data_IF_463295816003
#
_entry.id   IF_463295816003
#
_cell.length_a   1.000
_cell.length_b   1.000
_cell.length_c   1.000
_cell.angle_alpha   90.00
_cell.angle_beta   90.00
_cell.angle_gamma   90.00
#
_symmetry.space_group_name_H-M   'P 1'
#
loop_
_entity.id
_entity.type
_entity.pdbx_description
1 polymer ?
#
# COMPACT_ATOMS: atom_id res chain seq x y z
N UNK A 1 18.54 8.47 -1.74
CA UNK A 1 17.91 7.28 -1.78
C UNK A 1 16.61 7.08 -2.62
N UNK A 2 17.41 6.59 -3.78
CA UNK A 2 16.22 6.22 -4.72
C UNK A 2 15.09 5.46 -4.48
N UNK A 3 13.72 6.48 -3.92
CA UNK A 3 12.87 5.55 -3.71
C UNK A 3 11.89 5.20 -4.67
N UNK A 4 12.44 5.43 -6.33
CA UNK A 4 11.63 4.69 -7.30
C UNK A 4 12.25 3.54 -7.98
N UNK A 5 13.38 2.88 -7.56
CA UNK A 5 13.54 2.01 -8.13
C UNK A 5 12.81 1.02 -7.80
N UNK A 6 12.84 0.26 -8.91
CA UNK A 6 12.08 -1.71 -9.00
C UNK A 6 12.99 -2.84 -8.71
N UNK A 7 12.83 -3.48 -7.43
CA UNK A 7 13.74 -3.95 -7.04
C UNK A 7 12.97 -5.52 -7.76
N UNK A 8 11.64 -6.19 -7.49
CA UNK A 8 10.75 -7.26 -7.67
C UNK A 8 10.11 -6.67 -8.46
N UNK A 9 10.41 -7.27 -9.89
CA UNK A 9 9.08 -7.54 -10.69
C UNK A 9 7.24 -7.85 -10.61
N UNK A 10 8.01 -8.87 -9.34
CA UNK A 10 6.63 -9.42 -9.17
C UNK A 10 5.67 -8.52 -8.36
N UNK A 11 6.13 -7.38 -7.99
CA UNK A 11 5.35 -6.48 -6.97
C UNK A 11 5.17 -5.25 -7.78
N UNK A 12 5.17 -5.26 -9.19
CA UNK A 12 4.25 -4.31 -10.17
C UNK A 12 3.01 -4.59 -10.28
N UNK A 13 2.07 -3.41 -10.09
CA UNK A 13 0.32 -3.38 -9.86
C UNK A 13 0.14 -2.72 -11.49
N UNK A 14 -0.82 -3.33 -11.83
CA UNK A 14 -1.50 -2.89 -12.94
C UNK A 14 -1.80 -1.22 -12.34
N UNK A 15 -1.65 -0.51 -13.42
CA UNK A 15 -1.70 0.80 -13.19
C UNK A 15 -0.69 1.68 -12.59
N UNK A 16 0.70 0.92 -12.14
CA UNK A 16 1.54 1.51 -12.30
C UNK A 16 2.29 1.89 -13.03
N UNK A 17 2.93 3.31 -13.16
CA UNK A 17 3.50 3.74 -14.47
C UNK A 17 5.36 3.53 -13.93
N UNK A 18 5.47 3.12 -15.36
CA UNK A 18 6.96 2.51 -15.29
C UNK A 18 7.75 3.85 -16.07
N UNK A 19 8.73 3.68 -15.99
CA UNK A 19 9.94 4.52 -16.96
C UNK A 19 11.34 3.66 -17.01
N UNK A 20 12.08 3.42 -17.76
CA UNK A 20 13.48 3.01 -18.31
C UNK A 20 14.24 4.04 -18.96
N UNK A 21 15.39 3.86 -18.21
CA UNK A 21 16.60 5.15 -18.97
C UNK A 21 16.92 3.97 -19.94
N UNK A 22 17.04 4.87 -20.93
CA UNK A 22 17.71 4.92 -22.60
C UNK A 22 18.80 5.38 -22.52
N UNK A 23 19.94 4.13 -22.46
CA UNK A 23 21.36 4.66 -22.53
C UNK A 23 22.02 4.64 -24.21
N UNK A 24 20.95 4.20 -25.38
CA UNK A 24 21.32 3.19 -26.46
C UNK A 24 20.91 4.61 -26.95
N UNK A 25 20.19 5.97 -27.06
CA UNK A 25 20.09 6.78 -28.14
C UNK A 25 20.79 7.68 -27.90
N UNK A 26 22.15 7.83 -27.58
CA UNK A 26 22.82 9.07 -27.30
C UNK A 26 23.12 9.92 -28.71
N UNK A 27 23.38 10.76 -28.87
CA UNK A 27 23.36 12.26 -27.42
C UNK A 27 21.90 12.19 -26.79
N UNK A 28 20.72 11.86 -26.72
CA UNK A 28 19.76 12.28 -26.77
C UNK A 28 19.36 11.10 -25.14
N UNK A 29 19.36 12.24 -23.90
CA UNK A 29 19.40 11.55 -22.56
C UNK A 29 17.48 11.27 -22.75
N UNK A 30 16.83 9.75 -22.97
CA UNK A 30 15.63 9.68 -22.68
C UNK A 30 15.57 9.10 -21.99
N UNK A 31 13.96 8.42 -21.55
CA UNK A 31 13.28 7.61 -20.40
C UNK A 31 11.99 7.52 -21.28
N UNK A 32 11.97 6.04 -21.44
CA UNK A 32 10.79 5.18 -22.14
C UNK A 32 10.10 4.96 -20.88
N UNK A 33 8.46 5.48 -21.11
CA UNK A 33 7.75 5.08 -20.43
C UNK A 33 6.28 4.14 -20.64
N UNK A 34 5.64 3.42 -19.53
CA UNK A 34 4.51 2.75 -20.00
C UNK A 34 4.11 2.66 -18.87
N UNK A 35 2.39 1.96 -18.96
CA UNK A 35 1.73 1.59 -17.51
C UNK A 35 1.56 0.26 -17.43
N UNK A 36 2.18 -0.95 -16.61
CA UNK A 36 1.88 -1.78 -16.28
C UNK A 36 0.49 -2.36 -16.33
N UNK A 37 -0.12 -3.11 -17.50
CA UNK A 37 -1.60 -2.99 -18.09
C UNK A 37 -1.91 -4.21 -17.08
N UNK A 38 -1.29 -5.21 -17.05
CA UNK A 38 -1.35 -6.31 -16.40
C UNK A 38 -0.46 -6.81 -15.50
N UNK A 39 -0.09 -7.18 -14.19
CA UNK A 39 0.44 -7.95 -13.50
C UNK A 39 0.82 -9.52 -13.29
N UNK A 40 2.03 -9.71 -13.08
CA UNK A 40 2.63 -11.04 -12.88
C UNK A 40 3.81 -11.57 -12.50
N UNK A 41 3.95 -12.58 -11.80
CA UNK A 41 5.01 -13.18 -11.05
C UNK A 41 6.36 -12.85 -11.82
N UNK A 42 6.63 -13.02 -13.53
CA UNK A 42 7.67 -12.62 -14.40
C UNK A 42 7.88 -11.88 -15.43
N UNK A 43 8.93 -11.11 -15.97
CA UNK A 43 8.74 -10.29 -16.67
C UNK A 43 7.71 -10.35 -18.05
N UNK A 44 8.37 -11.63 -18.08
CA UNK A 44 7.40 -11.98 -19.82
C UNK A 44 6.10 -12.06 -19.77
N UNK A 45 5.45 -12.40 -18.38
CA UNK A 45 4.13 -12.65 -18.23
C UNK A 45 3.55 -11.15 -17.36
N UNK A 46 4.30 -10.34 -17.63
CA UNK A 46 3.99 -8.85 -16.91
C UNK A 46 3.35 -8.18 -18.63
N UNK A 47 2.11 -7.36 -18.34
CA UNK A 47 1.92 -6.90 -19.67
C UNK A 47 1.73 -5.37 -19.17
N UNK A 48 2.60 -4.47 -20.17
CA UNK A 48 3.10 -3.03 -20.42
C UNK A 48 2.20 -2.56 -21.73
N UNK A 49 1.36 -1.43 -21.53
CA UNK A 49 0.80 -0.56 -22.44
C UNK A 49 1.36 0.20 -22.21
N UNK A 50 2.18 0.79 -23.62
CA UNK A 50 2.97 1.88 -23.80
C UNK A 50 3.42 2.15 -25.42
N UNK A 51 3.77 3.19 -26.11
CA UNK A 51 4.11 3.40 -27.21
C UNK A 51 5.22 2.70 -27.72
N UNK A 52 5.03 2.49 -29.01
CA UNK A 52 6.19 1.36 -29.09
C UNK A 52 6.17 1.13 -30.52
N UNK A 53 7.28 0.87 -31.56
CA UNK A 53 7.53 0.16 -32.93
C UNK A 53 8.51 -1.08 -32.53
N UNK A 54 8.55 -1.64 -33.13
CA UNK A 54 10.02 -3.42 -33.39
C UNK A 54 11.03 -2.34 -34.60
N UNK A 55 10.48 -1.48 -35.51
CA UNK A 55 11.42 -1.12 -36.29
C UNK A 55 12.48 -0.88 -36.00
N UNK A 56 13.53 -0.75 -36.40
CA UNK A 56 14.80 0.10 -36.26
C UNK A 56 15.06 1.25 -36.76
N UNK A 57 15.92 2.50 -36.59
CA UNK A 57 16.20 3.48 -37.05
C UNK A 57 14.75 4.53 -36.53
N UNK A 58 15.53 5.58 -36.66
CA UNK A 58 14.51 6.84 -35.49
C UNK A 58 13.32 7.48 -36.50
N UNK A 59 13.36 7.45 -37.48
CA UNK A 59 12.55 7.59 -38.86
C UNK A 59 10.95 6.74 -38.71
N UNK A 60 12.01 5.56 -39.39
CA UNK A 60 10.87 4.09 -39.17
C UNK A 60 10.18 4.52 -38.02
N UNK A 61 10.87 4.24 -36.89
CA UNK A 61 10.40 3.91 -35.45
C UNK A 61 9.27 4.18 -35.28
N UNK A 62 9.57 5.73 -35.21
CA UNK A 62 8.64 6.87 -35.44
C UNK A 62 7.42 6.57 -35.59
N UNK A 63 7.38 6.68 -37.01
CA UNK A 63 6.04 7.00 -38.23
C UNK A 63 5.37 5.28 -37.91
N UNK A 64 6.57 4.24 -37.29
CA UNK A 64 5.64 3.05 -36.93
C UNK A 64 4.76 2.99 -35.67
N UNK A 65 4.82 3.53 -34.62
CA UNK A 65 4.77 3.70 -33.32
C UNK A 65 3.68 3.71 -33.30
N UNK A 66 2.90 2.97 -32.08
CA UNK A 66 1.49 3.29 -32.21
C UNK A 66 1.22 2.55 -30.52
N UNK A 67 0.27 2.91 -29.54
CA UNK A 67 -0.10 2.40 -28.23
C UNK A 67 -0.10 0.97 -28.34
N UNK A 68 0.48 0.19 -28.10
CA UNK A 68 -0.06 -1.21 -27.91
C UNK A 68 0.48 -1.84 -26.31
N UNK A 69 0.40 -3.01 -26.32
CA UNK A 69 1.15 -3.89 -25.46
C UNK A 69 2.24 -4.61 -25.41
N UNK A 70 3.02 -4.85 -24.95
CA UNK A 70 4.02 -5.79 -25.25
C UNK A 70 4.22 -6.27 -23.61
N UNK A 71 5.34 -7.51 -23.63
CA UNK A 71 6.16 -7.96 -22.08
C UNK A 71 6.56 -6.91 -21.42
N UNK A 72 7.13 -6.87 -19.98
CA UNK A 72 7.64 -6.19 -19.38
C UNK A 72 9.65 -6.57 -20.14
N UNK A 73 9.79 -7.96 -20.21
CA UNK A 73 11.08 -7.84 -21.41
C UNK A 73 11.51 -7.69 -22.58
N UNK A 74 10.62 -7.03 -23.76
CA UNK A 74 10.54 -6.69 -24.20
C UNK A 74 9.83 -4.93 -24.47
N UNK A 75 9.56 -4.33 -23.47
CA UNK A 75 9.65 -2.86 -22.62
C UNK A 75 10.81 -2.76 -22.25
N UNK A 76 11.72 -3.54 -21.70
CA UNK A 76 13.03 -3.37 -21.37
C UNK A 76 13.75 -3.19 -22.34
N UNK A 77 13.88 -4.44 -23.12
CA UNK A 77 14.43 -4.21 -24.49
C UNK A 77 15.91 -4.37 -24.38
N UNK A 78 15.96 -5.46 -23.32
CA UNK A 78 17.53 -5.69 -23.25
C UNK A 78 18.54 -4.82 -22.10
N UNK A 79 17.37 -3.98 -21.64
CA UNK A 79 18.13 -2.85 -20.69
C UNK A 79 17.89 -3.50 -18.92
N UNK A 80 18.78 -3.25 -18.21
CA UNK A 80 19.07 -4.09 -16.62
C UNK A 80 18.13 -3.28 -16.04
N UNK A 81 16.90 -4.02 -15.34
CA UNK A 81 16.43 -3.90 -14.67
C UNK A 81 16.77 -2.82 -13.58
N UNK A 82 17.95 -2.51 -13.23
CA UNK A 82 18.10 -1.42 -12.24
C UNK A 82 18.01 -0.02 -13.02
N UNK A 83 17.99 0.14 -14.11
CA UNK A 83 17.86 1.19 -15.17
C UNK A 83 16.12 1.59 -14.91
N UNK A 84 15.03 0.76 -14.56
CA UNK A 84 14.29 0.97 -14.81
C UNK A 84 13.22 1.66 -13.19
N UNK A 85 12.55 2.95 -13.17
CA UNK A 85 11.92 3.05 -12.17
C UNK A 85 10.77 3.21 -12.20
N UNK A 86 9.72 2.97 -10.72
CA UNK A 86 8.28 3.44 -10.84
C UNK A 86 8.41 4.63 -10.37
N UNK A 87 7.72 5.55 -11.28
CA UNK A 87 7.09 6.71 -11.51
C UNK A 87 6.19 7.03 -10.54
N UNK A 88 6.96 8.39 -9.38
CA UNK A 88 6.29 9.17 -8.13
C UNK A 88 5.19 9.72 -8.47
N UNK A 89 4.35 10.00 -8.08
CA UNK A 89 3.35 11.20 -7.80
C UNK A 89 3.08 11.55 -6.31
N UNK A 90 2.32 12.56 -6.67
CA UNK A 90 2.09 13.21 -5.31
C UNK A 90 3.71 13.82 -4.30
N UNK A 91 4.58 14.31 -5.33
CA UNK A 91 5.35 14.73 -4.68
C UNK A 91 5.99 16.10 -4.51
N UNK A 92 6.78 16.29 -3.33
CA UNK A 92 7.18 17.87 -3.54
C UNK A 92 8.46 18.36 -4.12
N UNK A 93 7.58 20.02 -4.20
CA UNK A 93 8.83 20.84 -5.39
C UNK A 93 9.98 20.20 -5.07
N UNK A 94 10.45 20.47 -3.92
CA UNK A 94 12.34 19.55 -3.99
C UNK A 94 12.45 18.37 -4.45
N UNK A 95 11.27 17.36 -4.63
CA UNK A 95 11.20 15.74 -5.01
C UNK A 95 11.37 15.64 -6.34
N UNK A 96 10.38 16.89 -7.05
CA UNK A 96 10.51 16.79 -8.35
C UNK A 96 11.59 17.74 -9.48
N UNK A 97 11.67 18.92 -8.45
CA UNK A 97 13.26 19.69 -8.71
C UNK A 97 14.30 18.60 -8.88
N UNK A 98 14.49 17.65 -8.14
CA UNK A 98 15.66 17.18 -7.89
C UNK A 98 15.77 15.58 -8.72
N UNK A 99 14.52 15.35 -9.31
CA UNK A 99 14.70 14.24 -9.76
C UNK A 99 15.07 14.56 -11.57
N UNK A 100 15.66 13.44 -11.90
CA UNK A 100 15.85 13.17 -13.06
C UNK A 100 14.76 13.07 -14.20
N UNK A 101 14.59 13.35 -15.24
CA UNK A 101 13.50 12.44 -16.35
C UNK A 101 12.06 12.56 -16.01
N UNK A 102 11.34 12.86 -15.41
CA UNK A 102 9.95 12.29 -15.46
C UNK A 102 10.14 11.36 -14.66
N UNK A 103 10.74 10.85 -13.53
CA UNK A 103 10.69 9.94 -12.44
C UNK A 103 9.67 10.36 -10.69
N UNK A 104 9.58 11.77 -11.24
CA UNK A 104 8.86 12.08 -10.14
C UNK A 104 7.86 13.35 -10.52
N UNK A 105 6.44 13.24 -10.44
CA UNK A 105 5.94 14.58 -10.75
C UNK A 105 4.91 14.77 -9.07
N UNK A 106 4.40 16.01 -9.22
CA UNK A 106 3.47 16.88 -8.65
C UNK A 106 1.75 16.63 -8.34
N UNK A 107 1.67 16.11 -9.81
CA UNK A 107 0.34 15.80 -10.25
C UNK A 107 -0.14 14.75 -9.66
N UNK A 108 -1.54 14.60 -9.07
CA UNK A 108 -2.16 13.77 -8.56
C UNK A 108 -2.26 12.25 -9.31
N UNK A 109 -1.51 11.58 -9.59
CA UNK A 109 -2.44 10.32 -10.11
C UNK A 109 -4.26 10.18 -9.74
N UNK A 110 -4.65 9.61 -10.79
CA UNK A 110 -5.80 9.22 -10.68
C UNK A 110 -5.58 7.37 -10.62
N UNK A 111 -6.61 6.74 -9.69
CA UNK A 111 -6.99 5.89 -9.15
C UNK A 111 -6.77 4.56 -10.19
N UNK A 112 -6.02 3.46 -10.16
CA UNK A 112 -5.51 2.45 -11.34
C UNK A 112 -6.38 1.74 -12.04
N UNK A 113 -7.72 2.16 -11.67
CA UNK A 113 -9.01 1.39 -12.80
C UNK A 113 -8.65 3.04 -13.68
N UNK A 114 -9.28 3.55 -13.33
CA UNK A 114 -8.92 4.69 -14.08
C UNK A 114 -7.92 4.75 -15.14
N UNK A 115 -6.55 4.63 -14.63
CA UNK A 115 -5.43 4.84 -15.48
C UNK A 115 -5.68 3.47 -16.43
N UNK A 116 -5.87 2.06 -16.10
CA UNK A 116 -6.34 1.12 -17.23
C UNK A 116 -7.09 1.57 -18.36
N UNK A 117 -8.45 2.05 -17.54
CA UNK A 117 -9.68 2.83 -18.41
C UNK A 117 -8.84 3.53 -19.75
N UNK A 118 -8.04 4.51 -19.45
CA UNK A 118 -7.50 5.57 -20.45
C UNK A 118 -6.29 4.53 -21.62
N UNK A 119 -6.11 3.54 -21.01
CA UNK A 119 -5.25 2.59 -21.23
C UNK A 119 -5.76 1.76 -22.37
N UNK A 120 -6.94 1.19 -22.19
CA UNK A 120 -7.84 0.13 -23.15
C UNK A 120 -8.37 1.23 -23.94
N UNK A 121 -8.95 2.56 -23.87
CA UNK A 121 -9.61 3.36 -24.46
C UNK A 121 -7.74 4.29 -25.83
N UNK A 122 -7.00 4.67 -25.62
CA UNK A 122 -5.71 4.21 -26.45
C UNK A 122 -5.62 3.01 -27.40
N UNK A 123 -5.30 1.59 -27.10
CA UNK A 123 -5.07 1.02 -27.40
C UNK A 123 -6.07 0.11 -28.44
N UNK A 124 -7.72 0.92 -28.51
CA UNK A 124 -8.95 0.93 -29.65
C UNK A 124 -8.54 2.09 -30.28
N UNK A 125 -7.70 2.66 -29.91
CA UNK A 125 -7.58 4.11 -31.35
C UNK A 125 -6.23 3.73 -32.40
N UNK A 126 -5.19 2.74 -31.55
CA UNK A 126 -4.63 2.40 -32.59
C UNK A 126 -3.57 3.08 -33.21
N UNK A 127 -3.42 3.34 -34.07
CA UNK A 127 -1.99 4.73 -34.48
C UNK A 127 -2.51 5.62 -34.82
N UNK A 128 -1.30 6.55 -34.06
CA UNK A 128 -1.68 8.09 -34.12
C UNK A 128 -0.54 8.63 -34.23
N UNK A 129 -0.08 10.19 -34.41
CA UNK A 129 0.90 10.98 -34.72
C UNK A 129 1.30 10.82 -33.63
N UNK A 130 2.75 9.82 -33.42
CA UNK A 130 4.16 10.22 -32.95
C UNK A 130 5.37 10.53 -33.19
N UNK A 131 5.82 11.55 -31.75
CA UNK A 131 6.93 12.29 -32.15
C UNK A 131 7.88 12.04 -30.65
N UNK A 132 9.30 12.08 -30.82
CA UNK A 132 9.74 11.75 -29.82
C UNK A 132 10.01 13.28 -28.98
N UNK A 133 9.88 14.28 -29.96
CA UNK A 133 9.87 15.73 -29.88
C UNK A 133 9.17 16.31 -29.78
N UNK A 134 8.05 15.94 -29.58
CA UNK A 134 6.01 16.27 -29.63
C UNK A 134 5.68 15.49 -28.47
N UNK A 135 4.82 14.65 -28.98
CA UNK A 135 4.19 13.42 -28.73
C UNK A 135 4.68 11.97 -28.22
N UNK A 136 5.63 12.64 -27.33
CA UNK A 136 6.60 11.60 -26.76
C UNK A 136 5.56 10.31 -25.39
N UNK A 137 6.44 9.16 -25.50
CA UNK A 137 5.71 8.27 -24.47
C UNK A 137 5.55 8.69 -22.85
N UNK A 138 6.15 9.76 -22.85
CA UNK A 138 6.08 10.29 -21.20
C UNK A 138 4.62 10.98 -20.87
N UNK A 139 4.17 12.06 -22.26
CA UNK A 139 2.83 12.42 -22.56
C UNK A 139 1.83 11.32 -22.60
N UNK A 140 1.77 10.72 -22.87
CA UNK A 140 1.00 9.51 -23.22
C UNK A 140 0.78 8.58 -22.15
N UNK A 141 1.60 8.12 -21.19
CA UNK A 141 1.89 7.65 -20.03
C UNK A 141 1.33 8.53 -18.68
N UNK A 142 1.87 9.56 -18.75
CA UNK A 142 1.25 10.78 -17.75
C UNK A 142 -0.21 11.05 -18.16
N UNK A 143 -0.56 10.93 -19.30
CA UNK A 143 -2.27 11.49 -19.95
C UNK A 143 -3.10 10.19 -18.94
N UNK A 144 -2.43 9.04 -19.74
CA UNK A 144 -3.29 7.88 -18.73
C UNK A 144 -3.45 8.16 -17.18
N UNK A 145 -2.19 8.41 -16.59
CA UNK A 145 -2.17 8.21 -15.24
C UNK A 145 -3.03 9.82 -14.18
N UNK A 146 -2.97 10.96 -15.03
CA UNK A 146 -3.58 12.13 -14.55
C UNK A 146 -4.64 12.41 -15.33
N UNK A 147 -4.83 12.36 -17.12
CA UNK A 147 -5.45 13.16 -17.96
C UNK A 147 -5.09 14.12 -18.11
N UNK A 148 -3.72 14.66 -17.81
CA UNK A 148 -3.14 15.65 -18.40
C UNK A 148 -1.86 15.18 -19.42
N UNK A 149 -1.87 15.93 -20.92
CA UNK A 149 -0.47 15.90 -21.87
C UNK A 149 0.63 16.31 -21.47
N UNK A 150 1.10 16.23 -20.53
CA UNK A 150 2.58 16.88 -20.19
C UNK A 150 4.07 15.78 -20.10
N UNK A 151 4.96 16.69 -20.76
CA UNK A 151 6.08 15.86 -20.94
C UNK A 151 7.66 16.79 -19.74
N UNK A 152 7.90 16.17 -18.34
CA UNK A 152 9.21 17.06 -17.91
C UNK A 152 10.42 16.50 -19.34
N UNK A 153 10.59 15.11 -19.59
CA UNK A 153 11.71 15.63 -20.91
C UNK A 153 11.87 16.45 -21.82
N UNK A 154 10.60 17.29 -22.47
CA UNK A 154 10.52 18.16 -23.20
C UNK A 154 10.24 19.09 -22.62
N UNK A 155 10.09 19.33 -20.98
CA UNK A 155 8.76 20.76 -20.71
C UNK A 155 8.23 21.21 -21.72
N UNK A 156 6.92 20.41 -22.37
CA UNK A 156 5.81 20.78 -23.23
C UNK A 156 4.60 19.83 -22.64
N UNK A 157 3.52 20.63 -23.07
CA UNK A 157 1.86 20.04 -23.12
C UNK A 157 2.03 19.51 -24.71
N UNK A 158 1.31 18.49 -24.12
CA UNK A 158 0.49 18.15 -25.53
C UNK A 158 -0.74 19.52 -26.30
N UNK A 159 -0.29 19.52 -27.60
CA UNK A 159 -1.37 20.67 -28.28
C UNK A 159 -2.58 19.81 -28.31
N UNK A 160 -2.83 18.77 -28.36
CA UNK A 160 -4.30 17.84 -28.11
C UNK A 160 -4.59 17.65 -26.81
N UNK A 161 -5.78 17.83 -25.99
CA UNK A 161 -6.18 17.64 -25.00
C UNK A 161 -5.59 15.68 -25.21
N UNK A 162 -6.63 15.27 -25.50
CA UNK A 162 -5.91 13.56 -25.57
C UNK A 162 -4.81 12.57 -26.89
N UNK A 163 -4.38 12.18 -26.69
CA UNK A 163 -3.62 11.44 -27.15
C UNK A 163 -4.06 10.26 -28.18
N UNK A 164 -3.47 10.61 -29.61
CA UNK A 164 -3.63 10.15 -30.82
C UNK A 164 -5.56 10.39 -31.44
N UNK A 165 -6.04 10.81 -30.71
CA UNK A 165 -7.89 11.70 -30.70
C UNK A 165 -7.71 11.80 -32.03
N UNK A 166 -8.06 11.51 -32.97
CA UNK A 166 -8.54 11.82 -34.81
C UNK A 166 -9.90 12.48 -34.41
N UNK A 167 -10.37 13.07 -35.50
CA UNK A 167 -11.38 14.11 -35.40
C UNK A 167 -12.63 13.21 -36.04
N UNK A 168 -12.72 12.42 -35.58
CA UNK A 168 -13.64 11.13 -36.13
C UNK A 168 -14.98 11.27 -35.60
N UNK A 169 -16.50 11.00 -36.00
CA UNK A 169 -17.18 10.60 -34.94
C UNK A 169 -16.67 9.35 -33.96
N UNK A 170 -16.36 7.95 -34.90
CA UNK A 170 -15.73 7.09 -33.88
C UNK A 170 -15.60 7.32 -32.75
N UNK A 171 -14.48 8.32 -33.04
CA UNK A 171 -13.25 9.00 -31.85
C UNK A 171 -13.87 9.57 -30.83
N UNK A 172 -15.17 10.36 -31.17
CA UNK A 172 -15.67 11.29 -30.30
C UNK A 172 -16.46 10.33 -29.13
N UNK A 173 -17.09 9.30 -30.01
CA UNK A 173 -18.42 8.20 -29.41
C UNK A 173 -17.27 7.34 -28.22
N UNK A 174 -15.77 7.18 -28.65
CA UNK A 174 -14.95 6.46 -27.90
C UNK A 174 -14.79 6.91 -26.10
N UNK A 175 -14.46 8.21 -26.72
CA UNK A 175 -14.43 9.31 -25.70
C UNK A 175 -15.63 9.96 -24.94
N UNK A 176 -16.69 9.91 -25.44
CA UNK A 176 -17.22 9.97 -24.31
C UNK A 176 -18.15 8.85 -23.91
N UNK A 177 -17.97 7.60 -24.09
CA UNK A 177 -17.78 5.89 -23.65
C UNK A 177 -16.89 6.34 -22.52
N UNK A 178 -15.50 6.19 -22.58
CA UNK A 178 -14.47 6.34 -21.38
C UNK A 178 -15.04 7.61 -20.49
N UNK A 179 -15.49 9.15 -20.85
CA UNK A 179 -15.73 9.87 -19.73
C UNK A 179 -16.79 9.09 -18.74
N UNK A 180 -18.18 8.43 -19.29
CA UNK A 180 -18.80 7.35 -18.54
C UNK A 180 -18.51 6.49 -17.59
N UNK A 181 -17.65 5.66 -18.46
CA UNK A 181 -16.68 4.85 -17.21
C UNK A 181 -15.89 5.25 -16.72
N UNK A 182 -15.72 6.47 -16.54
CA UNK A 182 -14.47 7.53 -15.66
C UNK A 182 -15.06 7.89 -14.29
N UNK A 183 -16.55 8.27 -14.73
CA UNK A 183 -17.57 8.59 -13.60
C UNK A 183 -18.24 7.34 -12.98
N UNK A 184 -18.52 6.44 -13.66
CA UNK A 184 -19.15 5.23 -12.89
C UNK A 184 -17.94 4.75 -11.72
N UNK A 185 -16.53 4.60 -12.22
CA UNK A 185 -15.36 4.40 -11.12
C UNK A 185 -15.26 5.54 -9.96
N UNK A 186 -15.54 6.72 -10.30
CA UNK A 186 -15.50 7.82 -9.22
C UNK A 186 -16.64 7.61 -8.20
N UNK A 187 -17.87 7.39 -8.96
CA UNK A 187 -19.11 6.95 -8.31
C UNK A 187 -18.93 5.54 -7.16
N UNK A 188 -17.92 4.91 -7.36
CA UNK A 188 -17.99 3.42 -6.65
C UNK A 188 -16.95 3.98 -5.83
N UNK A 189 -15.97 4.84 -6.38
CA UNK A 189 -14.87 5.28 -4.66
C UNK A 189 -15.40 6.29 -4.37
N UNK A 190 -16.03 6.74 -4.63
CA UNK A 190 -17.32 8.18 -3.51
C UNK A 190 -17.98 7.24 -2.37
N UNK A 191 -18.96 5.67 -2.96
CA UNK A 191 -19.52 5.11 -2.01
C UNK A 191 -18.23 4.63 -0.99
N UNK A 192 -17.11 4.13 -1.10
CA UNK A 192 -15.89 3.29 -0.82
C UNK A 192 -15.87 4.45 0.49
N UNK A 193 -15.19 5.70 0.06
CA UNK A 193 -15.22 6.53 0.82
C UNK A 193 -16.46 6.86 2.03
N UNK A 194 -17.11 7.27 1.11
CA UNK A 194 -18.73 7.18 2.35
C UNK A 194 -18.83 6.24 3.11
N UNK A 195 -18.59 4.49 3.16
CA UNK A 195 -18.25 4.00 4.21
C UNK A 195 -17.23 3.59 4.89
N UNK A 196 -15.90 4.32 4.53
CA UNK A 196 -15.13 4.67 5.64
C UNK A 196 -15.17 5.78 6.39
N UNK A 197 -15.91 6.78 5.76
CA UNK A 197 -16.58 7.96 6.52
C UNK A 197 -17.04 7.91 7.69
N UNK A 198 -17.84 7.13 7.94
CA UNK A 198 -19.16 6.23 8.61
C UNK A 198 -18.25 5.56 9.62
N UNK A 199 -17.63 4.86 9.42
CA UNK A 199 -15.88 4.64 11.01
C UNK A 199 -15.29 5.85 11.43
N UNK A 200 -15.27 7.11 10.77
CA UNK A 200 -15.03 8.25 12.08
C UNK A 200 -15.35 8.23 13.12
N UNK A 201 -14.40 8.04 13.80
CA UNK A 201 -14.95 8.31 15.43
C UNK A 201 -15.20 6.89 16.32
N UNK A 202 -15.25 6.13 15.29
CA UNK A 202 -15.12 4.75 15.89
C UNK A 202 -13.90 3.68 16.14
N UNK A 203 -14.38 2.91 17.36
CA UNK A 203 -13.54 2.05 17.50
C UNK A 203 -12.90 0.89 16.56
N UNK A 204 -11.76 0.79 15.47
CA UNK A 204 -11.47 0.20 14.54
C UNK A 204 -10.63 -0.75 14.65
N UNK A 205 -10.14 -2.04 13.91
CA UNK A 205 -8.85 -2.45 14.19
C UNK A 205 -8.30 -2.46 12.51
N UNK A 206 -6.73 -2.70 12.35
CA UNK A 206 -6.34 -2.45 11.45
C UNK A 206 -5.69 -4.15 10.85
N UNK A 207 -6.20 -4.07 9.96
CA UNK A 207 -6.34 -6.16 9.17
C UNK A 207 -5.38 -5.90 7.63
N UNK A 208 -4.28 -7.19 7.86
CA UNK A 208 -3.68 -6.99 6.88
C UNK A 208 -4.71 -7.61 5.44
N UNK A 209 -4.66 -7.03 4.46
CA UNK A 209 -5.92 -7.68 3.60
C UNK A 209 -5.47 -9.45 2.97
N UNK A 210 -5.93 -9.88 2.76
CA UNK A 210 -6.08 -11.53 2.76
C UNK A 210 -5.11 -12.20 3.92
N UNK A 211 -5.00 -12.19 4.44
CA UNK A 211 -3.81 -12.80 5.64
C UNK A 211 -4.19 -13.06 6.90
N UNK A 212 -5.14 -12.69 7.57
CA UNK A 212 -5.93 -12.64 8.55
C UNK A 212 -5.25 -12.06 10.44
N UNK A 213 -4.66 -11.46 9.48
CA UNK A 213 -3.62 -10.69 10.86
C UNK A 213 -3.95 -9.35 10.98
N UNK A 214 -3.84 -9.32 12.23
CA UNK A 214 -4.06 -7.96 12.54
C UNK A 214 -2.61 -6.93 13.07
N UNK A 215 -2.78 -5.61 13.21
CA UNK A 215 -1.86 -5.15 13.91
C UNK A 215 -2.06 -4.95 15.50
N UNK A 216 -0.74 -5.05 15.90
CA UNK A 216 -0.97 -5.56 17.99
C UNK A 216 -0.09 -4.64 18.45
N UNK A 217 0.06 -3.62 19.54
CA UNK A 217 0.89 -3.07 19.68
C UNK A 217 1.35 -3.44 21.14
N UNK A 218 2.88 -3.30 20.48
CA UNK A 218 3.64 -4.26 21.75
C UNK A 218 4.99 -3.16 22.23
N UNK A 219 4.49 -2.47 23.71
CA UNK A 219 5.31 -1.17 23.92
C UNK A 219 4.87 -0.21 23.27
N UNK A 220 5.80 0.66 22.61
CA UNK A 220 5.39 1.48 21.88
C UNK A 220 5.07 1.08 20.01
N UNK A 221 5.41 -0.08 19.73
CA UNK A 221 5.17 -0.32 18.16
C UNK A 221 4.21 -1.32 17.92
N UNK A 222 4.14 -1.45 17.09
CA UNK A 222 2.67 -2.29 16.09
C UNK A 222 3.50 -3.33 15.29
N UNK A 223 3.34 -4.14 15.70
CA UNK A 223 3.17 -5.66 14.45
C UNK A 223 2.20 -6.49 13.80
N UNK A 224 2.37 -7.12 13.28
CA UNK A 224 1.24 -8.08 12.90
C UNK A 224 1.50 -9.08 13.58
N UNK A 225 0.22 -9.84 14.37
CA UNK A 225 0.10 -10.73 14.94
C UNK A 225 -1.34 -11.72 13.72
N UNK A 226 -1.46 -13.19 14.47
CA UNK A 226 -2.42 -13.78 13.83
C UNK A 226 -3.24 -13.89 15.05
N UNK A 227 -5.12 -13.56 14.46
CA UNK A 227 -5.96 -13.70 15.33
C UNK A 227 -6.28 -14.92 15.13
N UNK A 228 -6.47 -15.91 15.74
CA UNK A 228 -7.17 -17.37 16.12
C UNK A 228 -8.06 -17.10 16.79
N UNK A 229 -9.43 -17.28 15.96
CA UNK A 229 -10.61 -17.15 17.14
C UNK A 229 -10.68 -18.21 17.44
N UNK A 230 -10.33 -19.33 16.91
CA UNK A 230 -10.60 -21.15 17.54
C UNK A 230 -9.38 -21.38 18.66
N UNK A 231 -8.67 -20.24 19.21
CA UNK A 231 -7.91 -20.36 20.00
C UNK A 231 -8.20 -20.29 21.19
N UNK A 232 -8.23 -21.28 22.08
CA UNK A 232 -8.91 -21.77 23.19
C UNK A 232 -8.37 -21.14 24.49
N UNK A 233 -6.95 -20.90 24.41
CA UNK A 233 -6.19 -20.85 25.55
C UNK A 233 -6.32 -19.55 25.35
N UNK A 234 -6.29 -18.41 26.15
CA UNK A 234 -6.50 -16.99 26.38
C UNK A 234 -4.86 -16.45 26.46
N UNK A 235 -4.30 -17.19 26.83
CA UNK A 235 -2.74 -16.62 27.25
C UNK A 235 -1.78 -16.62 25.57
N UNK A 236 -2.49 -17.26 24.57
CA UNK A 236 -2.22 -17.19 23.01
C UNK A 236 -2.89 -16.29 22.17
N UNK A 237 -3.90 -16.85 22.63
CA UNK A 237 -5.04 -15.32 21.86
C UNK A 237 -4.61 -14.26 21.60
N UNK A 238 -3.92 -13.56 20.33
CA UNK A 238 -3.92 -12.02 20.17
C UNK A 238 -4.53 -11.33 20.39
N UNK A 239 -5.10 -10.23 21.05
CA UNK A 239 -6.23 -9.55 20.82
C UNK A 239 -5.46 -8.08 19.85
N UNK A 240 -6.21 -7.61 18.94
CA UNK A 240 -5.63 -6.74 18.14
C UNK A 240 -5.91 -5.20 18.68
N UNK A 241 -4.83 -4.83 18.22
CA UNK A 241 -4.82 -3.11 18.97
C UNK A 241 -6.33 -2.31 18.61
N UNK A 242 -6.98 -2.00 19.49
CA UNK A 242 -8.01 -1.08 18.87
C UNK A 242 -7.77 0.39 18.83
N UNK A 243 -8.33 0.97 17.33
CA UNK A 243 -7.67 2.04 17.02
C UNK A 243 -8.71 2.87 17.12
N UNK A 244 -8.91 4.05 17.10
CA UNK A 244 -9.92 5.49 17.05
C UNK A 244 -9.39 5.94 15.60
N UNK A 245 -10.42 5.71 14.43
CA UNK A 245 -10.39 6.41 12.97
C UNK A 245 -10.69 7.79 13.65
N UNK A 246 -9.47 8.67 12.56
CA UNK A 246 -9.92 9.75 11.92
C UNK A 246 -9.93 10.29 10.73
N UNK A 247 -10.88 10.25 9.62
CA UNK A 247 -10.82 10.00 8.02
C UNK A 247 -10.81 11.45 7.63
N UNK A 248 -9.91 11.71 6.80
CA UNK A 248 -10.68 13.34 5.49
C UNK A 248 -10.27 12.57 4.07
N UNK A 249 -11.99 12.55 3.59
CA UNK A 249 -11.45 13.16 1.99
C UNK A 249 -11.27 13.72 1.68
N UNK A 250 -10.45 14.23 0.60
CA UNK A 250 -10.08 15.75 -0.05
C UNK A 250 -10.45 15.11 -1.80
N UNK A 251 -10.74 13.72 -2.15
CA UNK A 251 -10.89 13.72 -3.34
C UNK A 251 -11.34 12.38 -3.62
N UNK A 252 -11.69 11.66 -4.62
CA UNK A 252 -12.40 10.37 -4.91
C UNK A 252 -11.29 8.97 -4.37
N UNK A 253 -10.22 9.56 -4.89
CA UNK A 253 -8.73 8.82 -4.68
C UNK A 253 -7.56 9.10 -3.84
N UNK A 254 -8.11 10.34 -3.13
CA UNK A 254 -7.15 10.96 -1.60
C UNK A 254 -7.69 10.87 -0.45
N UNK A 255 -7.56 10.01 0.68
CA UNK A 255 -8.23 9.79 1.47
C UNK A 255 -6.76 9.85 2.57
N UNK A 256 -7.62 10.88 4.07
CA UNK A 256 -5.97 10.75 5.02
C UNK A 256 -6.60 10.21 5.92
N UNK A 257 -5.95 9.48 7.06
CA UNK A 257 -6.43 9.02 8.46
C UNK A 257 -5.31 9.14 9.21
N UNK A 258 -6.23 9.26 10.61
CA UNK A 258 -5.18 9.50 11.54
C UNK A 258 -5.76 8.36 12.37
N UNK A 259 -5.19 6.99 13.27
CA UNK A 259 -5.47 6.62 14.05
C UNK A 259 -4.79 6.90 15.41
N UNK A 260 -5.70 6.76 16.40
CA UNK A 260 -5.27 6.98 17.78
C UNK A 260 -5.88 5.79 18.66
N UNK A 261 -5.10 5.52 20.13
CA UNK A 261 -5.19 4.20 20.74
C UNK A 261 -6.74 4.50 21.56
N UNK A 262 -7.27 3.35 21.24
CA UNK A 262 -8.43 3.42 21.53
C UNK A 262 -8.48 3.25 23.61
N UNK A 263 -7.84 2.69 23.94
CA UNK A 263 -7.48 2.51 25.34
C UNK A 263 -6.45 3.24 25.61
N UNK A 264 -5.79 4.23 25.33
CA UNK A 264 -4.88 5.02 25.70
C UNK A 264 -5.32 6.53 25.01
N UNK A 265 -6.48 7.21 25.44
CA UNK A 265 -6.29 8.48 23.76
C UNK A 265 -5.65 9.47 24.55
N UNK A 266 -4.74 10.15 23.24
CA UNK A 266 -3.81 11.26 23.42
C UNK A 266 -2.53 10.03 22.47
N UNK A 267 -2.69 9.01 22.60
CA UNK A 267 -1.19 8.05 22.06
C UNK A 267 -2.04 7.96 20.54
N UNK A 268 -1.35 8.57 19.67
CA UNK A 268 -1.37 8.75 18.39
C UNK A 268 -0.30 7.77 17.18
N UNK A 269 -1.10 7.19 16.50
CA UNK A 269 -0.15 6.45 15.35
C UNK A 269 0.81 7.35 15.02
N UNK A 270 2.09 7.20 14.58
CA UNK A 270 3.48 7.90 14.26
C UNK A 270 4.11 6.92 13.44
N UNK A 271 4.59 7.11 12.68
CA UNK A 271 6.12 6.68 11.50
C UNK A 271 7.26 6.61 12.08
N UNK A 272 7.76 5.94 12.79
CA UNK A 272 9.48 5.90 12.88
C UNK A 272 9.98 5.47 12.02
N UNK A 273 11.70 5.90 11.73
CA UNK A 273 12.42 5.58 11.01
C UNK A 273 12.48 3.34 11.55
N UNK A 274 12.42 3.35 12.92
CA UNK A 274 12.53 2.37 13.13
C UNK A 274 11.47 1.40 13.82
N UNK A 275 10.04 1.64 13.31
CA UNK A 275 8.58 1.28 13.06
C UNK A 275 7.43 1.96 12.95
N UNK A 276 6.35 1.35 12.64
CA UNK A 276 4.95 2.35 13.50
C UNK A 276 4.83 2.43 14.60
N UNK A 277 4.73 3.35 15.64
CA UNK A 277 4.50 3.42 17.26
C UNK A 277 3.31 4.46 17.21
N UNK A 278 2.86 3.89 18.29
CA UNK A 278 1.29 4.95 19.32
C UNK A 278 2.35 5.44 20.55
N UNK A 279 2.52 7.09 20.16
CA UNK A 279 3.04 7.55 21.31
C UNK A 279 1.74 9.17 22.00
N UNK A 280 2.37 9.73 22.29
CA UNK A 280 1.51 11.06 22.92
C UNK A 280 2.02 11.87 22.21
N UNK A 281 1.31 12.46 21.63
CA UNK A 281 1.32 13.74 20.92
C UNK A 281 1.65 15.01 21.40
N UNK A 282 2.80 15.59 21.17
CA UNK A 282 3.06 16.77 22.10
C UNK A 282 2.73 18.32 20.81
N UNK A 283 2.57 19.38 21.44
CA UNK A 283 2.17 20.43 20.93
C UNK A 283 3.35 20.95 19.94
N UNK A 284 4.06 21.02 20.42
CA UNK A 284 5.29 21.50 19.16
C UNK A 284 5.43 20.48 17.91
N UNK A 285 4.86 19.35 17.96
CA UNK A 285 4.56 18.39 16.42
C UNK A 285 3.77 18.83 15.61
N UNK A 286 3.99 18.38 14.64
CA UNK A 286 3.41 19.22 13.34
C UNK A 286 2.06 18.04 13.18
N UNK A 287 0.79 18.54 12.79
CA UNK A 287 -0.11 17.57 12.88
C UNK A 287 0.27 16.54 11.62
N UNK A 288 0.60 16.96 10.75
CA UNK A 288 1.17 16.10 9.63
C UNK A 288 2.01 15.01 9.50
N UNK A 289 2.57 15.13 10.87
CA UNK A 289 3.80 13.88 11.08
C UNK A 289 2.60 12.44 11.74
N UNK A 290 1.36 12.14 12.04
CA UNK A 290 0.65 11.76 12.59
C UNK A 290 -0.33 11.13 11.32
N UNK A 291 -0.22 11.95 10.50
CA UNK A 291 -1.41 11.46 9.36
C UNK A 291 -0.91 10.53 7.91
N UNK A 292 -1.77 9.74 7.97
CA UNK A 292 -1.02 8.65 6.44
C UNK A 292 -2.13 9.08 5.07
N UNK A 293 -1.73 8.87 4.16
CA UNK A 293 -2.76 8.85 3.25
C UNK A 293 -2.88 7.20 3.08
N UNK A 294 -4.26 7.01 2.86
CA UNK A 294 -4.94 5.61 2.72
C UNK A 294 -4.47 5.38 0.87
N UNK A 295 -4.34 4.57 0.03
CA UNK A 295 -4.16 4.57 -0.96
C UNK A 295 -5.13 3.80 -1.13
N UNK A 296 -5.32 3.37 -2.79
CA UNK A 296 -6.16 2.63 -3.77
C UNK A 296 -6.66 1.29 -2.83
N UNK A 297 -4.84 0.88 -3.25
CA UNK A 297 -5.46 -0.56 -2.51
C UNK A 297 -5.40 -1.15 -0.72
N UNK A 298 -5.53 -0.11 -0.33
CA UNK A 298 -5.71 -0.03 1.49
C UNK A 298 -4.29 -0.09 1.37
N UNK A 299 -3.02 0.17 0.79
CA UNK A 299 -1.62 0.80 1.29
C UNK A 299 -1.71 1.80 2.02
N UNK A 300 -0.99 2.01 3.18
CA UNK A 300 -1.00 3.15 3.82
C UNK A 300 0.79 4.05 3.67
N UNK A 301 0.69 5.07 3.20
CA UNK A 301 1.64 5.94 3.11
C UNK A 301 1.76 7.19 3.80
N UNK A 302 3.15 7.36 5.07
CA UNK A 302 3.40 8.14 6.18
C UNK A 302 3.52 9.49 5.60
N UNK A 303 2.37 10.56 5.84
CA UNK A 303 2.90 11.86 5.29
C UNK A 303 4.55 12.58 6.12
N UNK A 304 4.46 11.82 7.01
CA UNK A 304 5.96 12.40 7.34
C UNK A 304 7.12 11.76 6.73
N UNK A 305 6.75 10.99 6.41
CA UNK A 305 8.19 10.04 5.85
C UNK A 305 8.29 10.69 4.28
N UNK A 306 7.81 11.97 3.75
CA UNK A 306 8.07 11.67 2.43
C UNK A 306 6.70 10.57 1.00
N UNK A 307 6.05 10.41 2.43
CA UNK A 307 4.85 8.96 1.47
C UNK A 307 5.44 7.86 1.95
N UNK A 308 6.48 7.51 2.35
CA UNK A 308 6.95 6.09 2.46
C UNK A 308 6.24 5.33 2.78
N UNK A 309 5.69 3.91 2.60
CA UNK A 309 4.42 2.95 2.72
C UNK A 309 5.16 2.58 3.90
N UNK A 310 3.76 2.01 4.36
CA UNK A 310 4.14 0.54 5.31
C UNK A 310 3.35 -0.15 4.80
N UNK A 311 5.43 -0.95 5.30
CA UNK A 311 5.08 -2.75 5.35
C UNK A 311 5.16 -3.29 6.28
N UNK A 312 5.09 -4.38 6.60
CA UNK A 312 5.37 -5.95 7.56
C UNK A 312 6.68 -6.17 6.96
N UNK A 313 7.81 -6.34 8.39
CA UNK A 313 8.92 -6.79 8.06
C UNK A 313 9.10 -8.88 8.18
N UNK A 314 9.42 -9.11 6.96
CA UNK A 314 9.18 -10.76 7.59
C UNK A 314 9.48 -11.14 8.33
N UNK A 315 10.75 -10.49 9.37
CA UNK A 315 11.27 -11.86 10.26
C UNK A 315 10.62 -11.88 11.40
N UNK A 316 9.82 -10.57 11.84
CA UNK A 316 9.08 -10.20 13.43
C UNK A 316 7.86 -9.53 13.09
N UNK A 317 7.37 -9.74 11.88
CA UNK A 317 5.86 -9.23 11.58
C UNK A 317 5.84 -7.34 11.75
N UNK A 318 7.35 -6.54 12.23
CA UNK A 318 7.27 -5.25 12.87
C UNK A 318 6.67 -4.49 11.62
N UNK A 319 5.76 -3.50 12.11
CA UNK A 319 5.49 -2.48 11.14
C UNK A 319 6.14 -1.44 11.04
N UNK A 320 6.87 -0.83 9.60
CA UNK A 320 7.36 0.10 9.50
C UNK A 320 7.35 0.84 8.04
N UNK A 321 7.92 2.00 8.47
CA UNK A 321 7.48 2.62 6.81
C UNK A 321 8.51 1.70 5.84
N UNK A 322 8.81 2.30 4.62
CA UNK A 322 9.73 2.06 3.70
C UNK A 322 9.68 2.64 2.41
N UNK A 323 10.85 2.81 1.47
CA UNK A 323 11.01 3.82 0.83
C UNK A 323 10.04 3.75 -0.37
N UNK A 324 10.51 2.30 -0.35
CA UNK A 324 9.59 1.24 -1.57
C UNK A 324 8.19 0.88 -1.92
N UNK A 325 7.68 1.05 -2.63
CA UNK A 325 6.24 0.32 -2.46
C UNK A 325 6.53 -1.36 -3.04
N UNK A 326 7.66 -2.00 -3.20
CA UNK A 326 7.39 -3.50 -3.44
C UNK A 326 7.13 -4.37 -1.97
N UNK A 327 7.83 -3.40 -0.93
CA UNK A 327 7.43 -3.75 0.60
C UNK A 327 6.45 -3.29 1.66
N UNK A 328 5.42 -2.64 0.14
CA UNK A 328 3.85 -2.05 1.31
C UNK A 328 3.44 -3.10 1.76
N UNK A 329 2.76 -2.82 2.48
CA UNK A 329 1.68 -4.04 2.83
C UNK A 329 0.48 -2.96 2.72
N UNK A 330 -0.83 -3.49 1.95
CA UNK A 330 -2.25 -3.22 2.01
C UNK A 330 -3.49 -3.45 3.36
N UNK A 331 -3.92 -2.82 3.92
CA UNK A 331 -4.36 -2.54 5.18
C UNK A 331 -6.23 -2.42 4.62
N UNK A 332 -7.05 -2.96 5.61
CA UNK A 332 -8.65 -2.97 5.93
C UNK A 332 -8.77 -2.45 6.97
N UNK A 333 -9.36 -1.31 7.15
CA UNK A 333 -9.91 -1.05 8.10
C UNK A 333 -11.04 -1.08 8.69
N UNK A 334 -11.33 -1.96 9.96
CA UNK A 334 -12.84 -2.58 10.16
C UNK A 334 -13.39 -2.36 11.30
N UNK A 335 -14.30 -2.09 11.19
CA UNK A 335 -15.38 -2.39 12.64
C UNK A 335 -15.15 -2.62 13.75
N UNK A 336 -14.45 -2.65 14.89
CA UNK A 336 -13.97 -3.20 15.87
C UNK A 336 -15.42 -4.30 16.30
N UNK A 337 -16.31 -3.41 16.73
CA UNK A 337 -17.40 -2.99 17.67
C UNK A 337 -18.77 -4.74 16.90
N UNK A 338 -18.44 -4.80 15.66
CA UNK A 338 -18.67 -5.62 14.66
C UNK A 338 -18.41 -6.53 14.44
N UNK A 339 -16.77 -6.68 14.36
CA UNK A 339 -16.12 -7.96 14.37
C UNK A 339 -15.75 -8.95 15.40
N UNK A 340 -15.72 -7.71 16.90
CA UNK A 340 -16.03 -8.20 18.16
C UNK A 340 -17.62 -9.12 18.53
N UNK A 341 -18.89 -8.59 18.15
CA UNK A 341 -20.01 -9.07 18.07
C UNK A 341 -19.97 -10.63 17.71
N UNK A 342 -19.01 -11.06 16.10
CA UNK A 342 -19.39 -11.68 15.16
C UNK A 342 -18.59 -13.00 15.98
N UNK A 343 -17.80 -12.99 17.06
CA UNK A 343 -16.89 -13.52 17.32
C UNK A 343 -17.38 -14.19 18.75
N UNK A 344 -17.19 -15.80 19.19
CA UNK A 344 -18.00 -16.65 19.94
C UNK A 344 -17.47 -16.07 21.28
N UNK A 345 -18.31 -15.42 22.05
CA UNK A 345 -17.95 -15.14 23.57
C UNK A 345 -18.28 -16.40 24.04
N UNK A 346 -16.50 -17.26 24.33
CA UNK A 346 -16.60 -18.34 25.18
C UNK A 346 -16.81 -17.37 26.71
N UNK A 347 -18.39 -17.80 27.37
CA UNK A 347 -18.04 -17.14 28.56
C UNK A 347 -17.40 -18.05 29.36
N UNK A 348 -16.31 -17.16 30.71
CA UNK A 348 -14.93 -18.06 31.05
C UNK A 348 -15.92 -19.05 32.18
N UNK A 349 -15.59 -20.18 32.11
CA UNK A 349 -15.56 -21.39 33.15
C UNK A 349 -15.53 -21.00 34.35
N UNK A 350 -16.49 -20.91 35.44
CA UNK A 350 -16.39 -20.92 36.84
C UNK A 350 -16.46 -22.19 37.18
N UNK A 351 -14.81 -22.14 37.57
CA UNK A 351 -14.37 -22.95 38.07
C UNK A 351 -14.09 -22.86 39.63
N UNK A 352 -15.23 -22.70 39.90
CA UNK A 352 -15.26 -22.48 41.77
C UNK A 352 -15.92 -23.94 42.05
N UNK A 353 -14.59 -24.85 42.07
CA UNK A 353 -15.07 -25.75 43.67
C UNK A 353 -14.12 -25.38 44.71
N UNK A 354 -15.19 -24.77 45.82
CA UNK A 354 -14.96 -25.15 46.87
C UNK A 354 -15.08 -26.12 47.01
N UNK A 355 -13.41 -27.09 47.66
CA UNK A 355 -13.34 -27.96 48.68
C UNK A 355 -13.24 -27.93 50.07
N UNK A 356 -13.85 -27.34 50.46
CA UNK A 356 -14.42 -27.59 52.17
C UNK A 356 -13.84 -28.87 52.58
N UNK A 357 -12.87 -28.90 53.92
CA UNK A 357 -11.85 -30.22 54.46
C UNK A 357 -13.44 -31.07 55.36
N UNK A 358 -13.47 -32.25 55.16
CA UNK A 358 -14.33 -33.07 55.96
C UNK A 358 -13.61 -33.19 57.03
N UNK A 359 -14.47 -33.27 58.07
CA UNK A 359 -14.52 -33.46 59.71
C UNK A 359 -14.98 -34.73 59.85
N UNK A 360 -14.96 -35.38 61.33
CA UNK A 360 -14.81 -36.61 62.23
C UNK A 360 -14.34 -37.87 61.32
N UNK A 361 -13.73 -38.44 62.15
CA UNK A 361 -14.51 -38.57 63.90
C UNK A 361 -12.57 -39.30 64.64
N UNK A 362 -13.44 -39.19 66.35
CA UNK A 362 -12.14 -40.26 67.09
C UNK A 362 -12.28 -41.79 67.13
N UNK A 363 -11.79 -42.51 66.94
CA UNK A 363 -11.65 -43.37 68.65
C UNK A 363 -10.11 -44.70 68.84
N UNK A 364 -9.73 -44.44 69.59
CA UNK A 364 -8.62 -45.65 70.55
C UNK A 364 -7.30 -45.89 70.55
N UNK A 365 -6.48 -44.85 70.88
CA UNK A 365 -5.23 -45.86 71.69
C UNK A 365 -4.97 -47.45 71.54
N UNK A 366 -3.23 -46.93 70.81
CA UNK A 366 -2.96 -47.97 71.37
C UNK A 366 -1.23 -47.61 72.07
N UNK A 367 -0.65 -48.04 72.98
CA UNK A 367 0.64 -47.45 73.27
C UNK A 367 1.66 -48.47 72.52
N UNK A 368 2.90 -47.74 72.50
CA UNK A 368 4.18 -47.77 72.60
C UNK A 368 5.54 -46.55 72.41
N UNK A 369 5.71 -46.56 72.92
CA UNK A 369 7.57 -45.90 73.18
C UNK A 369 7.91 -46.94 73.49
N UNK A 370 9.49 -46.62 73.35
CA UNK A 370 10.03 -45.99 72.91
C UNK A 370 11.36 -47.03 71.88
N UNK A 371 12.18 -46.09 71.17
CA UNK A 371 13.68 -46.36 71.16
C UNK A 371 14.34 -45.00 70.84
N UNK A 372 15.62 -45.00 71.78
CA UNK A 372 16.48 -43.83 71.95
C UNK A 372 17.24 -44.15 70.50
N UNK A 373 17.86 -43.31 69.91
CA UNK A 373 19.19 -43.24 69.58
C UNK A 373 19.97 -41.60 69.68
N UNK A 374 21.04 -41.44 69.96
CA UNK A 374 21.65 -40.15 70.34
C UNK A 374 22.36 -40.63 69.45
N UNK A 375 23.00 -38.94 68.83
CA UNK A 375 24.33 -38.44 68.15
C UNK A 375 24.40 -37.25 67.34
N UNK A 376 24.79 -36.18 67.45
CA UNK A 376 25.72 -35.44 67.96
C UNK A 376 26.39 -35.04 66.89
N UNK A 377 26.83 -33.55 67.11
CA UNK A 377 27.97 -32.76 66.45
C UNK A 377 27.53 -32.01 65.32
N UNK A 378 27.53 -30.55 65.46
CA UNK A 378 28.22 -29.50 65.93
C UNK A 378 29.22 -29.07 64.59
N UNK A 379 29.00 -28.06 63.49
CA UNK A 379 29.45 -26.58 63.61
C UNK A 379 30.66 -27.00 62.50
N UNK A 380 30.70 -26.46 61.90
CA UNK A 380 31.31 -25.30 61.37
C UNK A 380 30.76 -24.48 60.29
#
# INVERSE_FOLDING_TARGET
MNTCEVQDVARLRPGDHICIWDTTRWPFRYTHHGIVFAGARSADAISVAHVWSRKSGLRASQADSKFQLTSLSEFLNARPLRDMRRVQYNSSLVAEASSLLGEVHRTHADAPPVVLARCRFLLGLGQGHFSILSLNCEHVALWCTTGVGWSKQLLSRTETKVPFLTASAKSAQALERLELQLVGIREEAKEKNSKLEELAGKRVYLRLTGSGKFAKRFGDQLYLVQDDPTEKDWAFRQRPTALRLAVRVSAYNCVRVELEDYEKPGDVLYASTGGLKLTRRHALQFKRWFQFELGWDGELQSLRHRRWFVGAQTRDGLLRPFSSRDKAATFEIIDADDMDARSPMLEPSSDSEDTAPPAADNTKEAETEPDLEVAGGVSS
#
